data_IF_204566194086
#
_entry.id   IF_204566194086
#
_cell.length_a   1.000
_cell.length_b   1.000
_cell.length_c   1.000
_cell.angle_alpha   90.00
_cell.angle_beta   90.00
_cell.angle_gamma   90.00
#
_symmetry.space_group_name_H-M   'P 1'
#
loop_
_entity.id
_entity.type
_entity.pdbx_description
1 polymer ?
#
# COMPACT_ATOMS: atom_id res chain seq x y z
N UNK A 1 16.30 -1.55 -7.95
CA UNK A 1 15.18 -2.02 -7.47
C UNK A 1 14.11 -2.98 -8.06
N UNK A 2 13.98 -3.79 -7.24
CA UNK A 2 12.73 -5.29 -7.62
C UNK A 2 11.41 -4.30 -6.91
N UNK A 3 10.44 -4.70 -8.31
CA UNK A 3 8.95 -4.57 -7.26
C UNK A 3 8.29 -5.89 -7.26
N UNK A 4 7.34 -6.16 -6.49
CA UNK A 4 6.78 -7.43 -6.22
C UNK A 4 5.08 -6.97 -6.28
N UNK A 5 4.56 -7.10 -6.96
CA UNK A 5 3.38 -6.37 -6.71
C UNK A 5 2.43 -7.64 -6.64
N UNK A 6 1.20 -7.67 -5.86
CA UNK A 6 -0.21 -8.45 -5.93
C UNK A 6 -0.97 -7.75 -6.81
N UNK A 7 -1.79 -8.62 -8.07
CA UNK A 7 -2.43 -8.29 -8.87
C UNK A 7 -3.78 -8.72 -8.70
N UNK A 8 -4.38 -9.73 -7.61
CA UNK A 8 -5.39 -10.17 -7.61
C UNK A 8 -6.16 -9.68 -6.66
N UNK A 9 -5.91 -8.78 -5.80
CA UNK A 9 -6.69 -8.32 -4.84
C UNK A 9 -6.83 -6.26 -4.36
N UNK A 10 -7.84 -6.21 -4.15
CA UNK A 10 -7.65 -4.42 -4.02
C UNK A 10 -7.02 -4.02 -2.71
N UNK A 11 -6.60 -4.57 -1.97
CA UNK A 11 -6.27 -4.38 -0.65
C UNK A 11 -6.59 -3.24 0.27
N UNK A 12 -8.17 -2.57 -0.08
CA UNK A 12 -8.70 -1.55 0.52
C UNK A 12 -8.29 -1.49 1.83
N UNK A 13 -8.46 -0.01 2.37
CA UNK A 13 -8.64 0.17 3.95
C UNK A 13 -9.69 -0.44 4.50
N UNK A 14 -10.74 -0.80 4.41
CA UNK A 14 -11.97 -1.65 4.45
C UNK A 14 -11.46 -3.33 4.62
N UNK A 15 -10.98 -3.39 4.04
CA UNK A 15 -10.27 -4.95 4.19
C UNK A 15 -9.23 -5.36 5.16
N UNK A 16 -8.42 -4.40 5.30
CA UNK A 16 -7.08 -4.15 6.32
C UNK A 16 -7.62 -4.35 7.91
N UNK A 17 -8.55 -3.30 7.64
CA UNK A 17 -8.97 -2.93 9.26
C UNK A 17 -10.52 -3.90 9.57
N UNK A 18 -11.22 -4.85 8.45
CA UNK A 18 -11.81 -5.67 9.28
C UNK A 18 -11.37 -6.90 9.89
N UNK A 19 -12.81 -6.87 11.29
CA UNK A 19 -12.44 -7.98 12.19
C UNK A 19 -12.22 -9.26 11.89
N UNK A 20 -12.98 -9.59 10.49
CA UNK A 20 -13.48 -10.88 10.20
C UNK A 20 -12.53 -11.02 9.48
N UNK A 21 -11.12 -10.27 9.13
CA UNK A 21 -9.83 -10.38 8.12
C UNK A 21 -8.77 -10.09 8.96
N UNK A 22 -9.24 -10.28 10.63
CA UNK A 22 -7.47 -10.55 11.71
C UNK A 22 -6.54 -11.24 11.08
N UNK A 23 -6.89 -12.16 10.56
CA UNK A 23 -5.87 -13.16 9.81
C UNK A 23 -4.67 -12.67 8.98
N UNK A 24 -5.59 -11.44 7.65
CA UNK A 24 -4.56 -11.01 6.86
C UNK A 24 -4.00 -10.01 7.71
N UNK A 25 -4.16 -9.12 8.51
CA UNK A 25 -3.29 -8.29 8.42
C UNK A 25 -2.43 -8.38 9.62
N UNK A 26 -2.45 -9.92 10.35
CA UNK A 26 -1.42 -10.82 11.05
C UNK A 26 -0.23 -11.16 10.06
N UNK A 27 -1.01 -11.86 8.51
CA UNK A 27 0.06 -12.22 7.83
C UNK A 27 0.78 -11.23 7.27
N UNK A 28 0.53 -9.99 6.94
CA UNK A 28 1.20 -8.88 6.57
C UNK A 28 2.24 -8.25 7.54
N UNK A 29 1.81 -8.26 8.48
CA UNK A 29 2.44 -7.56 9.75
C UNK A 29 3.51 -8.93 9.77
N UNK A 30 3.20 -9.87 9.83
CA UNK A 30 4.17 -11.18 9.75
C UNK A 30 5.62 -11.27 8.56
N UNK A 31 4.93 -11.08 7.59
CA UNK A 31 5.53 -10.57 6.38
C UNK A 31 6.73 -9.56 6.40
N UNK A 32 6.42 -8.49 7.18
CA UNK A 32 7.26 -7.22 7.26
C UNK A 32 8.06 -7.40 8.31
N UNK A 33 7.94 -8.50 9.10
CA UNK A 33 9.03 -8.26 10.37
C UNK A 33 10.11 -9.66 10.23
N UNK A 34 9.14 -10.17 9.31
CA UNK A 34 9.96 -11.98 9.22
C UNK A 34 10.98 -11.39 8.32
N UNK A 35 10.94 -10.44 7.57
CA UNK A 35 11.78 -9.67 6.23
C UNK A 35 12.76 -8.51 6.96
N UNK A 36 12.58 -8.18 8.05
CA UNK A 36 12.99 -6.84 8.79
C UNK A 36 12.99 -5.40 8.06
N UNK A 37 11.48 -5.41 7.49
CA UNK A 37 11.18 -4.72 6.52
C UNK A 37 10.40 -3.61 7.04
N UNK A 38 10.54 -1.89 6.96
CA UNK A 38 9.60 -1.09 7.11
C UNK A 38 7.98 -1.68 6.64
N UNK A 39 7.22 -1.12 6.95
CA UNK A 39 5.76 -1.45 7.03
C UNK A 39 4.89 -0.22 6.48
N UNK A 40 4.38 0.54 5.48
CA UNK A 40 3.49 1.57 4.96
C UNK A 40 2.00 0.73 4.54
N UNK A 41 1.23 1.41 5.45
CA UNK A 41 -0.28 1.17 5.04
C UNK A 41 -1.27 2.40 5.35
N UNK A 42 -2.14 2.24 5.58
CA UNK A 42 -3.11 3.06 6.14
C UNK A 42 -3.35 3.59 7.49
N UNK A 43 -3.22 4.68 7.87
CA UNK A 43 -2.71 4.92 9.12
C UNK A 43 -3.92 4.04 10.34
N UNK A 44 -5.20 3.68 9.73
CA UNK A 44 -5.73 3.02 10.64
C UNK A 44 -5.72 1.00 10.74
N UNK A 45 -5.02 0.80 9.73
CA UNK A 45 -4.39 -0.67 9.65
C UNK A 45 -3.06 -0.64 10.52
N UNK A 46 -2.26 0.41 10.69
CA UNK A 46 -0.93 0.95 11.61
C UNK A 46 -1.48 1.00 13.12
N UNK A 47 -2.15 1.61 13.28
CA UNK A 47 -3.22 1.89 14.60
C UNK A 47 -3.60 0.04 15.42
N UNK A 48 -4.53 -0.32 14.66
CA UNK A 48 -4.81 -1.53 15.12
C UNK A 48 -3.84 -2.99 15.17
N UNK A 49 -2.56 -2.83 14.30
CA UNK A 49 -1.79 -3.79 14.36
C UNK A 49 -1.05 -3.36 15.59
N UNK A 50 -0.87 -2.11 15.90
CA UNK A 50 -0.02 -1.53 17.15
C UNK A 50 -1.06 -2.21 18.36
N UNK A 51 -2.15 -1.71 18.61
CA UNK A 51 -3.09 -2.26 19.36
C UNK A 51 -3.48 -3.52 19.88
N UNK A 52 -3.47 -4.70 18.90
CA UNK A 52 -3.29 -5.68 18.67
C UNK A 52 -1.94 -6.38 19.03
N UNK A 53 -0.73 -5.46 19.40
CA UNK A 53 0.64 -5.89 19.63
C UNK A 53 1.47 -6.69 18.71
N UNK A 54 1.08 -6.75 17.34
CA UNK A 54 1.60 -7.23 16.07
C UNK A 54 2.64 -6.57 16.10
N UNK A 55 3.13 -5.17 16.02
CA UNK A 55 4.26 -4.33 15.95
C UNK A 55 4.89 -3.96 17.01
N UNK A 56 5.93 -4.03 17.47
CA UNK A 56 6.60 -3.88 18.38
C UNK A 56 7.02 -1.97 18.83
N UNK A 57 7.23 -1.38 19.85
CA UNK A 57 7.34 -0.48 19.78
C UNK A 57 8.71 0.08 19.28
N UNK A 58 8.74 1.46 18.70
CA UNK A 58 9.99 1.65 17.46
C UNK A 58 9.93 0.93 16.45
N UNK A 59 8.83 0.05 15.51
CA UNK A 59 9.12 -0.75 14.62
C UNK A 59 8.93 0.23 13.31
N UNK A 60 9.83 -0.03 12.23
CA UNK A 60 9.93 1.59 11.17
C UNK A 60 8.60 1.43 10.37
N UNK A 61 7.51 2.47 10.93
CA UNK A 61 6.31 2.62 9.92
C UNK A 61 5.80 3.27 9.27
N UNK A 62 5.21 3.75 8.24
CA UNK A 62 4.62 4.86 7.87
C UNK A 62 3.14 4.28 7.04
N UNK A 63 2.46 5.57 7.10
CA UNK A 63 1.17 5.66 6.24
C UNK A 63 0.96 6.97 5.30
N UNK A 64 -0.20 5.74 4.10
CA UNK A 64 0.03 6.89 3.27
C UNK A 64 -0.72 8.76 3.82
N UNK A 65 -0.35 9.20 2.66
CA UNK A 65 -0.44 11.14 3.02
C UNK A 65 0.51 11.42 4.24
N UNK A 66 1.14 10.69 4.88
CA UNK A 66 2.25 11.33 5.35
C UNK A 66 3.65 10.49 5.27
N UNK A 67 3.92 10.29 4.12
CA UNK A 67 5.29 10.02 3.73
C UNK A 67 6.13 10.83 3.60
N UNK A 68 6.14 11.92 3.07
CA UNK A 68 6.91 13.08 2.81
C UNK A 68 7.84 13.46 4.01
N UNK A 69 9.34 13.63 4.18
CA UNK A 69 10.28 13.60 4.39
C UNK A 69 10.61 12.33 5.98
N UNK A 70 9.94 11.04 5.27
CA UNK A 70 10.46 10.21 6.23
C UNK A 70 11.45 9.81 5.28
N UNK A 71 12.65 9.46 6.07
CA UNK A 71 13.80 9.13 6.03
C UNK A 71 14.81 7.72 6.28
N UNK A 72 13.88 7.36 7.61
CA UNK A 72 14.17 6.22 7.98
C UNK A 72 13.97 4.89 7.60
N UNK A 73 13.64 4.86 6.27
CA UNK A 73 13.57 3.51 5.47
C UNK A 73 14.22 3.50 4.50
N UNK A 74 15.17 4.28 4.58
CA UNK A 74 16.61 4.15 3.27
C UNK A 74 17.72 3.77 3.21
N UNK A 75 17.82 2.59 4.85
CA UNK A 75 18.92 2.02 5.10
C UNK A 75 18.46 0.59 4.75
N UNK A 76 17.05 0.31 5.05
CA UNK A 76 16.54 -1.07 4.62
C UNK A 76 16.54 -1.97 3.38
N UNK A 77 16.93 -3.22 2.98
CA UNK A 77 17.08 -3.79 1.70
C UNK A 77 15.39 -4.27 1.27
N UNK A 78 14.71 -4.16 1.87
CA UNK A 78 12.80 -4.27 1.72
C UNK A 78 12.21 -3.32 2.33
N UNK A 79 10.98 -3.25 2.16
CA UNK A 79 9.68 -2.51 2.28
C UNK A 79 8.50 -3.33 1.91
N UNK A 80 7.39 -3.09 2.99
CA UNK A 80 6.49 -3.71 2.39
C UNK A 80 5.36 -2.64 2.75
N UNK A 81 4.54 -2.90 1.17
CA UNK A 81 3.46 -1.80 1.01
C UNK A 81 2.39 -2.36 1.20
N UNK A 82 1.05 -2.27 1.83
CA UNK A 82 -0.15 -2.80 2.08
C UNK A 82 -1.50 -1.70 1.89
N UNK A 83 -1.78 -1.97 1.34
CA UNK A 83 -3.02 -1.00 0.55
C UNK A 83 -3.18 0.44 0.05
N UNK A 84 -3.63 0.99 -0.14
CA UNK A 84 -3.67 2.18 -1.23
C UNK A 84 -4.28 3.25 -0.38
N UNK A 85 -4.28 4.58 -1.08
CA UNK A 85 -4.98 5.85 -0.62
C UNK A 85 -6.37 5.44 -1.59
N UNK A 86 -7.34 5.88 -1.14
CA UNK A 86 -8.31 5.92 -2.45
C UNK A 86 -9.05 7.31 -1.46
N UNK A 87 -9.25 8.45 -1.59
CA UNK A 87 -10.45 9.30 -1.33
C UNK A 87 -11.38 9.35 -2.29
N UNK A 88 -12.65 9.71 -1.20
CA UNK A 88 -14.30 9.84 -1.87
C UNK A 88 -14.32 10.54 -3.54
N UNK A 89 -15.11 9.88 -4.03
CA UNK A 89 -15.62 10.76 -5.10
C UNK A 89 -15.67 12.19 -4.77
N UNK A 90 -16.86 12.47 -4.42
CA UNK A 90 -17.20 13.79 -3.48
C UNK A 90 -15.97 14.51 -3.37
N UNK A 91 -14.70 13.82 -2.67
CA UNK A 91 -13.49 14.89 -2.00
C UNK A 91 -12.88 14.92 -3.25
N UNK A 92 -12.53 14.43 -4.49
CA UNK A 92 -11.65 14.36 -5.50
C UNK A 92 -12.66 15.66 -6.50
N UNK A 93 -13.48 15.89 -6.82
CA UNK A 93 -14.53 16.31 -7.42
C UNK A 93 -14.36 17.67 -6.85
N UNK A 94 -14.43 17.99 -5.29
CA UNK A 94 -14.45 19.43 -4.60
C UNK A 94 -12.88 19.79 -5.38
N UNK A 95 -11.91 19.08 -4.70
CA UNK A 95 -10.78 19.53 -4.87
C UNK A 95 -10.34 19.79 -6.70
N UNK A 96 -11.19 18.99 -7.67
CA UNK A 96 -11.28 19.73 -9.11
C UNK A 96 -11.99 20.77 -9.19
N UNK A 97 -12.89 21.20 -8.99
CA UNK A 97 -14.06 22.67 -8.74
C UNK A 97 -12.37 23.43 -7.98
N UNK A 98 -12.09 23.54 -7.26
CA UNK A 98 -11.07 24.34 -6.86
C UNK A 98 -9.60 24.81 -7.48
N UNK A 99 -9.09 23.51 -7.87
CA UNK A 99 -7.89 23.56 -9.11
C UNK A 99 -8.30 24.12 -10.96
N UNK A 100 -9.59 23.52 -10.66
CA UNK A 100 -9.98 23.83 -12.30
C UNK A 100 -11.25 24.78 -12.19
N UNK A 101 -11.33 26.11 -11.57
CA UNK A 101 -12.61 26.70 -11.82
C UNK A 101 -13.47 27.19 -12.78
N UNK A 102 -12.77 27.04 -14.35
CA UNK A 102 -12.85 27.85 -15.51
C UNK A 102 -13.18 26.49 -16.32
N UNK A 103 -13.52 25.20 -15.59
CA UNK A 103 -13.45 23.82 -16.50
C UNK A 103 -15.04 23.57 -16.40
N UNK A 104 -15.65 23.07 -17.09
CA UNK A 104 -16.62 22.48 -17.56
C UNK A 104 -16.84 20.61 -17.09
N UNK A 105 -16.58 20.19 -15.37
CA UNK A 105 -16.35 19.60 -15.17
C UNK A 105 -17.24 17.78 -14.83
N UNK A 106 -17.73 16.71 -15.63
CA UNK A 106 -18.58 16.40 -15.32
C UNK A 106 -18.80 15.48 -13.93
N UNK A 107 -19.69 16.04 -12.93
CA UNK A 107 -19.39 15.44 -11.57
C UNK A 107 -20.74 14.61 -11.21
N UNK A 108 -20.23 13.46 -11.00
CA UNK A 108 -21.23 12.38 -10.41
C UNK A 108 -21.16 12.20 -9.03
N UNK A 109 -20.69 12.15 -8.14
CA UNK A 109 -19.95 11.86 -6.94
C UNK A 109 -19.54 10.27 -7.05
N UNK A 110 -19.37 9.43 -7.88
CA UNK A 110 -19.23 8.32 -8.08
C UNK A 110 -17.92 7.98 -9.05
N UNK A 111 -17.37 7.08 -8.58
CA UNK A 111 -16.21 6.26 -9.72
C UNK A 111 -16.99 4.91 -10.31
N UNK A 112 -16.50 4.71 -11.48
CA UNK A 112 -16.67 4.22 -12.25
C UNK A 112 -15.68 2.91 -12.61
N UNK A 113 -16.03 1.89 -12.60
CA UNK A 113 -14.84 0.30 -12.82
C UNK A 113 -14.41 0.63 -14.48
N UNK A 114 -12.83 0.82 -14.29
CA UNK A 114 -12.02 0.81 -15.34
C UNK A 114 -10.99 -0.68 -15.42
N UNK A 115 -9.69 -0.37 -16.31
CA UNK A 115 -9.03 -1.32 -16.41
C UNK A 115 -7.53 -0.86 -16.83
N UNK A 116 -6.42 -1.33 -16.16
CA UNK A 116 -4.98 -0.96 -16.90
C UNK A 116 -4.66 -1.95 -17.36
N UNK A 117 -5.50 -3.21 -18.29
CA UNK A 117 -5.43 -4.06 -18.53
C UNK A 117 -4.97 -5.76 -17.55
N UNK A 118 -4.43 -5.33 -16.67
CA UNK A 118 -4.39 -6.54 -15.76
C UNK A 118 -5.50 -6.67 -14.82
N UNK A 119 -5.82 -5.17 -14.19
CA UNK A 119 -6.21 -4.92 -12.62
C UNK A 119 -7.60 -4.34 -13.14
N UNK A 120 -8.68 -4.42 -12.30
CA UNK A 120 -9.75 -3.92 -12.15
C UNK A 120 -9.22 -2.32 -11.54
N UNK A 121 -9.46 -1.23 -11.59
CA UNK A 121 -9.33 -0.19 -11.03
C UNK A 121 -10.89 0.82 -11.05
N UNK A 122 -10.97 1.27 -10.26
CA UNK A 122 -11.72 2.49 -9.84
C UNK A 122 -11.58 3.88 -10.96
N UNK A 123 -12.00 4.36 -11.76
CA UNK A 123 -11.59 5.82 -12.58
C UNK A 123 -13.10 6.75 -12.16
N UNK A 124 -12.38 8.13 -12.34
CA UNK A 124 -13.74 9.20 -12.16
C UNK A 124 -13.94 9.58 -13.79
N UNK A 125 -15.46 9.58 -14.40
CA UNK A 125 -15.56 9.73 -15.58
C UNK A 125 -15.32 11.02 -16.08
N UNK A 126 -15.05 11.94 -15.29
CA UNK A 126 -13.90 12.86 -15.35
C UNK A 126 -12.78 12.74 -15.51
N UNK A 127 -11.87 13.47 -16.82
CA UNK A 127 -10.39 13.22 -16.91
C UNK A 127 -10.09 14.00 -15.97
N UNK A 128 -10.38 15.17 -15.47
CA UNK A 128 -9.02 16.04 -14.85
C UNK A 128 -9.54 15.48 -13.23
N UNK A 129 -10.66 15.20 -13.03
CA UNK A 129 -11.15 14.67 -11.67
C UNK A 129 -10.11 13.16 -11.39
N UNK A 130 -10.34 12.58 -12.59
CA UNK A 130 -9.19 10.96 -12.59
C UNK A 130 -7.69 11.17 -12.54
N UNK A 131 -7.34 12.44 -13.13
CA UNK A 131 -5.88 13.07 -12.79
C UNK A 131 -5.27 13.13 -11.66
N UNK A 132 -6.51 13.78 -11.00
CA UNK A 132 -6.73 13.93 -9.42
C UNK A 132 -6.56 12.57 -8.86
N UNK A 133 -7.21 11.94 -9.02
CA UNK A 133 -7.60 10.49 -8.28
C UNK A 133 -6.20 9.75 -8.59
N UNK A 134 -5.67 9.58 -9.43
CA UNK A 134 -4.35 9.24 -9.56
C UNK A 134 -2.83 9.46 -8.96
N UNK A 135 -3.37 10.98 -8.92
CA UNK A 135 -2.32 12.02 -7.88
C UNK A 135 -2.45 11.43 -6.62
N UNK A 136 -3.47 11.22 -5.99
CA UNK A 136 -3.37 10.83 -5.00
C UNK A 136 -3.20 9.46 -4.36
N UNK A 137 -3.72 8.81 -5.59
CA UNK A 137 -3.46 6.81 -5.11
C UNK A 137 -2.17 6.33 -5.66
N UNK A 138 -1.53 6.65 -7.22
CA UNK A 138 -0.89 5.92 -7.65
C UNK A 138 0.41 6.58 -7.60
N UNK A 139 0.58 7.85 -7.24
CA UNK A 139 2.03 8.42 -7.14
C UNK A 139 1.97 8.66 -5.50
N UNK A 140 1.48 8.62 -4.83
CA UNK A 140 1.52 8.25 -3.57
C UNK A 140 2.03 7.01 -3.15
N UNK A 141 1.88 5.92 -3.86
CA UNK A 141 2.55 4.58 -3.81
C UNK A 141 3.60 4.86 -4.33
N UNK A 142 4.61 5.49 -5.54
CA UNK A 142 5.14 5.70 -5.83
C UNK A 142 6.03 6.43 -5.29
N UNK A 143 5.80 6.94 -4.61
CA UNK A 143 6.40 8.02 -3.20
C UNK A 143 6.92 6.97 -2.10
N UNK A 144 5.99 6.02 -1.73
CA UNK A 144 6.33 5.52 -0.76
C UNK A 144 7.32 4.42 -1.41
N UNK A 145 7.02 3.86 -2.49
CA UNK A 145 8.65 3.71 -3.05
C UNK A 145 10.01 3.93 -2.83
N UNK A 146 9.96 5.46 -3.55
CA UNK A 146 10.95 6.10 -3.26
C UNK A 146 11.39 6.10 -2.20
N UNK A 147 10.98 6.27 -0.48
CA UNK A 147 11.74 6.30 0.18
C UNK A 147 12.75 4.87 0.74
N UNK A 148 12.27 3.74 -0.03
CA UNK A 148 13.76 2.80 -0.11
C UNK A 148 15.44 3.63 -0.68
N UNK A 149 14.78 4.72 -1.24
CA UNK A 149 16.16 5.07 -1.99
C UNK A 149 16.91 4.79 -2.81
N UNK A 150 16.50 3.33 -3.56
CA UNK A 150 17.24 2.71 -4.02
C UNK A 150 18.49 3.08 -5.28
N UNK A 151 17.62 4.53 -5.95
CA UNK A 151 18.97 4.92 -7.17
C UNK A 151 20.23 5.33 -5.66
N UNK A 152 20.79 5.42 -4.82
CA UNK A 152 21.42 5.68 -4.17
C UNK A 152 21.92 4.28 -3.42
N UNK A 153 21.31 3.31 -3.64
CA UNK A 153 22.08 2.21 -3.37
C UNK A 153 22.54 1.27 -3.85
N UNK A 154 23.90 0.64 -3.73
CA UNK A 154 24.94 -0.17 -4.31
C UNK A 154 24.06 -1.86 -4.20
N UNK A 155 23.01 -1.43 -3.64
CA UNK A 155 22.67 -3.03 -3.10
C UNK A 155 21.13 -3.11 -4.05
N UNK A 156 21.33 -4.36 -4.64
CA UNK A 156 19.09 -4.54 -4.73
C UNK A 156 18.32 -4.37 -3.61
N UNK A 157 17.51 -3.49 -3.40
CA UNK A 157 16.23 -2.98 -3.13
C UNK A 157 15.02 -3.73 -3.43
N UNK A 158 14.04 -4.42 -2.75
CA UNK A 158 12.88 -5.05 -2.69
C UNK A 158 11.28 -4.40 -2.27
N UNK A 159 10.48 -4.38 -3.03
CA UNK A 159 9.35 -3.29 -2.46
C UNK A 159 8.59 -5.17 -2.41
N UNK A 160 7.64 -5.04 -1.67
CA UNK A 160 6.07 -5.81 -1.82
C UNK A 160 5.28 -5.27 -2.35
N UNK A 161 4.90 -4.78 -3.04
CA UNK A 161 3.62 -4.02 -2.75
C UNK A 161 2.07 -4.92 -3.21
N UNK A 162 1.47 -5.47 -1.75
CA UNK A 162 0.61 -5.60 -1.62
C UNK A 162 -0.82 -4.88 -2.14
N UNK A 163 -0.74 -4.47 -3.15
CA UNK A 163 -1.83 -3.93 -3.86
C UNK A 163 -1.91 -3.82 -5.53
N UNK A 164 -3.53 -3.82 -5.91
CA UNK A 164 -3.47 -4.25 -7.44
C UNK A 164 -3.26 -3.07 -7.82
N UNK A 165 -3.36 -1.30 -7.59
CA UNK A 165 -3.15 0.05 -8.43
C UNK A 165 -1.94 -0.21 -8.52
N UNK A 166 -2.92 0.24 -10.48
CA UNK A 166 -1.07 0.58 -11.47
C UNK A 166 -0.16 1.20 -10.86
N UNK A 167 1.02 0.65 -11.28
CA UNK A 167 2.33 1.74 -10.95
C UNK A 167 2.69 2.25 -12.31
N UNK A 168 3.71 2.93 -12.94
CA UNK A 168 4.11 3.17 -13.94
C UNK A 168 5.81 2.66 -13.85
N UNK A 169 6.13 1.97 -13.31
CA UNK A 169 7.84 1.64 -12.76
C UNK A 169 7.86 0.63 -13.76
N UNK A 170 8.71 0.32 -14.45
CA UNK A 170 9.18 -0.95 -15.38
C UNK A 170 9.92 -1.72 -14.82
N UNK A 171 9.46 -3.77 -15.03
CA UNK A 171 9.75 -4.64 -14.75
C UNK A 171 9.07 -5.05 -12.93
N UNK A 172 8.03 -4.41 -13.14
CA UNK A 172 7.33 -5.08 -11.93
C UNK A 172 7.04 -6.54 -12.23
N UNK A 173 7.03 -7.61 -11.09
CA UNK A 173 6.97 -8.66 -10.96
C UNK A 173 5.02 -9.12 -10.42
N UNK A 174 4.47 -9.53 -11.40
CA UNK A 174 3.30 -9.47 -11.09
C UNK A 174 3.13 -11.16 -10.28
N UNK A 175 2.38 -11.23 -9.31
CA UNK A 175 2.34 -12.27 -8.10
C UNK A 175 0.78 -12.54 -7.02
N UNK A 176 0.29 -13.88 -6.88
CA UNK A 176 -1.21 -13.89 -6.40
C UNK A 176 -0.73 -13.88 -4.69
N UNK A 177 -1.54 -13.04 -4.35
CA UNK A 177 -1.38 -12.24 -2.30
C UNK A 177 -0.91 -13.91 -1.90
N UNK A 178 -1.79 -15.13 -2.38
CA UNK A 178 -1.57 -16.60 -1.64
C UNK A 178 0.35 -17.13 -1.86
N UNK A 179 1.02 -16.32 -2.93
CA UNK A 179 2.37 -16.64 -3.11
C UNK A 179 3.22 -15.78 -2.07
N UNK A 180 2.84 -14.72 -1.19
CA UNK A 180 4.06 -14.27 -0.64
C UNK A 180 3.96 -14.25 0.60
N UNK A 181 2.33 -14.40 0.68
CA UNK A 181 1.82 -14.27 2.91
C UNK A 181 1.98 -15.32 3.10
N UNK A 182 2.69 -15.22 4.32
CA UNK A 182 2.81 -16.88 5.40
C UNK A 182 1.42 -17.59 5.98
N UNK A 183 1.75 -18.63 5.81
CA UNK A 183 0.19 -19.33 5.99
C UNK A 183 -0.31 -18.85 7.63
N UNK A 184 -1.48 -18.80 7.80
CA UNK A 184 -2.44 -17.93 8.82
C UNK A 184 -1.32 -18.32 9.86
N UNK A 185 -1.73 -20.02 10.51
CA UNK A 185 -1.04 -20.50 11.87
C UNK A 185 0.23 -19.85 12.02
N UNK A 186 1.62 -19.96 11.25
CA UNK A 186 2.57 -19.53 11.32
C UNK A 186 3.01 -18.07 11.61
N UNK A 187 2.40 -17.21 10.91
CA UNK A 187 1.66 -16.13 10.93
C UNK A 187 1.55 -15.74 12.75
N UNK A 188 0.47 -15.72 12.84
CA UNK A 188 0.13 -15.48 14.32
C UNK A 188 1.23 -16.57 15.52
N UNK A 189 1.44 -17.50 14.96
CA UNK A 189 2.69 -18.20 15.63
C UNK A 189 3.98 -16.96 16.07
N UNK A 190 4.74 -16.37 14.87
CA UNK A 190 5.32 -15.68 14.66
C UNK A 190 5.49 -14.42 15.70
N UNK A 191 3.88 -13.74 15.71
CA UNK A 191 3.77 -12.79 16.33
C UNK A 191 3.83 -12.59 17.80
N UNK A 192 2.90 -14.41 18.29
CA UNK A 192 3.12 -14.49 19.50
C UNK A 192 4.38 -15.09 20.03
N UNK A 193 5.33 -15.18 19.43
CA UNK A 193 6.83 -15.69 19.92
C UNK A 193 7.60 -14.42 19.79
N UNK A 194 7.57 -13.41 19.34
CA UNK A 194 8.07 -11.96 19.41
C UNK A 194 9.04 -12.01 18.46
N UNK A 195 9.02 -12.93 17.35
CA UNK A 195 9.76 -13.31 16.16
C UNK A 195 10.50 -14.13 16.22
N UNK A 196 11.13 -14.98 16.58
CA UNK A 196 11.67 -16.85 16.40
C UNK A 196 10.67 -16.95 15.42
N UNK A 197 11.69 -16.78 14.15
CA UNK A 197 11.32 -17.27 12.90
C UNK A 197 11.19 -18.41 12.62
N UNK A 198 10.18 -19.19 12.03
CA UNK A 198 10.65 -20.08 11.18
C UNK A 198 10.83 -19.11 10.13
N UNK A 199 11.93 -20.23 9.13
CA UNK A 199 12.56 -19.39 7.62
C UNK A 199 11.53 -19.97 6.63
N UNK A 200 10.73 -18.81 5.81
CA UNK A 200 9.98 -19.28 4.77
C UNK A 200 10.79 -18.86 3.78
#
# INVERSE_FOLDING_TARGET
>A
LEVIQVYNTPMGKRKLINPDQDDLLAQIVSLARGMGAPLISNLAAIQLAKDKGYLPEGYPVGHFNALRGLNSMEDHECLVMAGRPEPGALEVEAKARALYPREDLTLTGAYRPGTDGISSVFCHPDPLCDGLLRTFREAEIEQGIGRLRAVRSSKIKRVYLLTHTPITLPGVKQVRLNEILPPVGLARLYLKTGGIAPIW
#
